data_IF_041736962611
#
_entry.id   IF_041736962611
#
_cell.length_a   1.000
_cell.length_b   1.000
_cell.length_c   1.000
_cell.angle_alpha   90.00
_cell.angle_beta   90.00
_cell.angle_gamma   90.00
#
_symmetry.space_group_name_H-M   'P 1'
#
loop_
_entity.id
_entity.type
_entity.pdbx_description
1 polymer ?
#
# COMPACT_ATOMS: atom_id res chain seq x y z
N UNK A 1 9.32 39.29 -3.53
CA UNK A 1 8.94 37.71 -3.60
C UNK A 1 8.22 37.65 -4.77
N UNK A 2 8.30 37.30 -5.58
CA UNK A 2 7.07 37.69 -6.94
C UNK A 2 6.39 36.12 -6.77
N UNK A 3 4.55 36.40 -7.12
CA UNK A 3 3.99 35.45 -7.12
C UNK A 3 4.21 35.43 -8.96
N UNK A 4 5.33 33.62 -8.89
CA UNK A 4 5.14 33.19 -10.30
C UNK A 4 3.90 31.99 -10.51
N UNK A 5 3.26 32.72 -11.16
CA UNK A 5 2.10 31.91 -11.69
C UNK A 5 2.02 30.07 -11.95
N UNK A 6 1.62 29.85 -11.11
CA UNK A 6 1.03 27.70 -11.65
C UNK A 6 -0.78 28.39 -11.62
N UNK A 7 -0.66 28.65 -13.72
CA UNK A 7 -1.93 28.42 -14.34
C UNK A 7 -2.68 26.85 -14.04
N UNK A 8 -3.61 26.84 -12.96
CA UNK A 8 -4.15 25.62 -12.85
C UNK A 8 -4.22 24.80 -14.29
N UNK A 9 -4.02 23.61 -14.30
CA UNK A 9 -3.59 22.65 -15.26
C UNK A 9 -5.51 22.11 -15.38
N UNK A 10 -6.15 22.94 -16.35
CA UNK A 10 -7.63 22.40 -16.55
C UNK A 10 -7.34 21.37 -17.82
N UNK A 11 -7.82 20.25 -17.40
CA UNK A 11 -7.30 19.17 -18.74
C UNK A 11 -6.46 18.05 -17.89
N UNK A 12 -6.94 16.53 -18.28
CA UNK A 12 -6.56 15.33 -18.45
C UNK A 12 -5.50 15.14 -19.09
N UNK A 13 -5.48 16.08 -20.44
CA UNK A 13 -4.39 15.71 -21.08
C UNK A 13 -3.08 16.73 -20.89
N UNK A 14 -2.95 17.56 -20.33
CA UNK A 14 -1.97 18.43 -19.56
C UNK A 14 -0.97 17.54 -18.96
N UNK A 15 -2.13 17.45 -17.72
CA UNK A 15 -1.72 15.76 -16.60
C UNK A 15 -0.71 15.30 -17.13
N UNK A 16 -1.38 14.18 -18.02
CA UNK A 16 -0.67 13.14 -18.76
C UNK A 16 0.72 13.33 -19.35
N UNK A 17 0.63 14.67 -20.18
CA UNK A 17 1.80 15.34 -20.74
C UNK A 17 2.83 15.78 -19.83
N UNK A 18 2.45 16.60 -18.89
CA UNK A 18 3.57 16.81 -17.24
C UNK A 18 4.03 15.38 -17.19
N UNK A 19 3.10 14.45 -16.51
CA UNK A 19 3.15 13.36 -16.07
C UNK A 19 4.78 12.62 -16.97
N UNK A 20 4.21 12.18 -18.51
CA UNK A 20 5.38 11.92 -18.95
C UNK A 20 6.84 12.69 -19.33
N UNK A 21 6.78 14.02 -18.72
CA UNK A 21 7.70 14.87 -19.24
C UNK A 21 8.45 14.39 -17.57
N UNK A 22 7.78 13.88 -16.28
CA UNK A 22 7.94 13.68 -15.52
C UNK A 22 8.84 12.22 -15.46
N UNK A 23 8.03 11.42 -15.56
CA UNK A 23 8.84 9.93 -15.42
C UNK A 23 10.38 10.26 -16.55
N UNK A 24 10.55 11.27 -17.00
CA UNK A 24 11.72 11.01 -17.98
C UNK A 24 12.92 12.44 -17.07
N UNK A 25 12.37 12.77 -16.59
CA UNK A 25 13.06 13.97 -16.21
C UNK A 25 14.25 13.89 -15.31
N UNK A 26 15.10 14.85 -14.99
CA UNK A 26 16.24 14.71 -13.94
C UNK A 26 15.90 15.25 -12.50
N UNK A 27 16.53 14.16 -11.80
CA UNK A 27 16.54 13.58 -10.34
C UNK A 27 16.09 15.17 -9.47
N UNK A 28 16.39 16.35 -9.84
CA UNK A 28 16.19 17.44 -9.14
C UNK A 28 14.49 18.11 -9.49
N UNK A 29 13.75 17.45 -10.18
CA UNK A 29 12.20 17.18 -10.43
C UNK A 29 11.47 16.30 -9.47
N UNK A 30 12.06 15.67 -8.61
CA UNK A 30 11.53 14.61 -7.49
C UNK A 30 10.42 15.54 -6.18
N UNK A 31 10.89 16.13 -5.91
CA UNK A 31 10.69 17.00 -4.87
C UNK A 31 9.28 17.14 -5.12
N UNK A 32 9.15 18.15 -6.30
CA UNK A 32 7.54 18.29 -7.24
C UNK A 32 6.93 17.23 -7.73
N UNK A 33 6.99 16.16 -7.83
CA UNK A 33 6.44 15.04 -8.24
C UNK A 33 5.83 14.74 -7.47
N UNK A 34 6.82 14.29 -6.14
CA UNK A 34 6.09 14.22 -4.91
C UNK A 34 5.00 14.73 -4.28
N UNK A 35 5.03 15.90 -4.25
CA UNK A 35 4.26 16.99 -4.12
C UNK A 35 3.24 16.79 -5.11
N UNK A 36 3.17 16.79 -6.14
CA UNK A 36 2.19 17.08 -7.17
C UNK A 36 1.38 15.35 -6.72
N UNK A 37 2.13 14.17 -6.38
CA UNK A 37 1.75 12.88 -5.80
C UNK A 37 0.60 13.07 -5.08
N UNK A 38 0.85 13.50 -3.73
CA UNK A 38 0.48 13.62 -2.80
C UNK A 38 -0.59 13.97 -3.12
N UNK A 39 -0.89 15.55 -3.70
CA UNK A 39 -1.66 16.57 -3.69
C UNK A 39 -2.81 15.62 -5.23
N UNK A 40 -2.60 14.78 -6.05
CA UNK A 40 -3.35 14.06 -6.66
C UNK A 40 -3.96 12.97 -5.88
N UNK A 41 -3.55 12.15 -5.15
CA UNK A 41 -3.80 11.24 -4.28
C UNK A 41 -5.02 12.03 -3.38
N UNK A 42 -4.66 13.06 -2.43
CA UNK A 42 -5.50 13.97 -1.96
C UNK A 42 -6.53 14.83 -2.42
N UNK A 43 -6.67 14.69 -4.05
CA UNK A 43 -7.49 15.20 -4.81
C UNK A 43 -9.24 14.81 -4.37
N UNK A 44 -10.32 15.50 -4.29
CA UNK A 44 -10.87 15.12 -4.17
C UNK A 44 -11.89 13.88 -5.05
N UNK A 45 -11.59 14.20 -6.14
CA UNK A 45 -11.83 13.15 -7.63
C UNK A 45 -11.10 11.77 -7.22
N UNK A 46 -11.74 10.47 -7.05
CA UNK A 46 -11.41 9.29 -7.32
C UNK A 46 -10.33 9.09 -8.38
N UNK A 47 -10.68 9.74 -9.52
CA UNK A 47 -9.77 9.87 -11.02
C UNK A 47 -8.55 10.07 -10.51
N UNK A 48 -8.52 11.37 -9.99
CA UNK A 48 -7.15 12.41 -9.84
C UNK A 48 -6.90 11.29 -8.73
N UNK A 49 -6.98 11.02 -7.91
CA UNK A 49 -6.49 9.91 -6.09
C UNK A 49 -6.03 8.48 -7.28
N UNK A 50 -6.24 7.50 -8.13
CA UNK A 50 -6.18 6.50 -8.92
C UNK A 50 -4.67 7.33 -9.73
N UNK A 51 -5.17 8.38 -10.45
CA UNK A 51 -3.78 8.45 -11.26
C UNK A 51 -2.44 8.85 -10.26
N UNK A 52 -2.56 9.47 -9.29
CA UNK A 52 -1.86 9.47 -7.96
C UNK A 52 -0.98 8.44 -7.53
N UNK A 53 -1.84 7.65 -7.67
CA UNK A 53 -1.75 5.99 -7.05
C UNK A 53 -0.96 5.34 -8.36
N UNK A 54 -1.11 5.17 -9.50
CA UNK A 54 -0.39 4.95 -10.50
C UNK A 54 0.80 5.61 -10.74
N UNK A 55 1.30 6.87 -10.61
CA UNK A 55 2.26 7.21 -10.47
C UNK A 55 3.18 6.98 -9.11
N UNK A 56 2.52 6.57 -8.23
CA UNK A 56 3.16 6.05 -7.32
C UNK A 56 3.94 5.43 -7.53
N UNK A 57 3.28 3.80 -8.29
CA UNK A 57 3.90 2.87 -8.70
C UNK A 57 4.62 2.85 -9.80
N UNK A 58 4.81 3.74 -10.58
CA UNK A 58 6.19 3.79 -11.70
C UNK A 58 6.91 4.73 -10.97
N UNK A 59 6.93 5.14 -9.83
CA UNK A 59 8.39 5.58 -9.18
C UNK A 59 9.32 4.09 -8.57
N UNK A 60 10.25 3.97 -9.83
CA UNK A 60 10.71 2.76 -9.46
C UNK A 60 11.94 2.70 -7.79
N UNK A 61 12.27 1.89 -6.90
CA UNK A 61 12.76 1.47 -6.22
C UNK A 61 13.89 2.36 -5.65
N UNK A 62 14.19 3.54 -6.29
CA UNK A 62 15.07 4.59 -5.97
C UNK A 62 15.15 4.93 -4.16
N UNK A 63 16.31 5.56 -4.35
CA UNK A 63 16.59 6.01 -2.26
C UNK A 63 15.74 6.95 -1.95
N UNK A 64 14.09 7.74 -2.74
CA UNK A 64 13.39 8.21 -2.39
C UNK A 64 12.43 7.60 -1.68
N UNK A 65 12.33 6.73 -2.31
CA UNK A 65 10.74 5.69 -2.34
C UNK A 65 10.02 5.92 -0.53
N UNK A 66 11.60 5.65 0.38
CA UNK A 66 10.76 5.61 1.89
C UNK A 66 10.36 6.80 2.60
N UNK A 67 11.97 8.12 1.72
CA UNK A 67 10.75 9.11 2.09
C UNK A 67 9.53 9.87 1.15
N UNK A 68 9.26 9.46 0.52
CA UNK A 68 7.79 8.77 0.05
C UNK A 68 6.56 8.53 0.78
N UNK A 69 7.14 7.14 1.39
CA UNK A 69 6.16 6.59 1.76
C UNK A 69 5.76 7.63 3.25
N UNK A 70 6.76 7.53 3.60
CA UNK A 70 7.32 8.55 5.24
C UNK A 70 5.71 9.51 4.37
N UNK A 71 6.07 10.45 4.15
CA UNK A 71 5.08 11.27 3.53
C UNK A 71 3.42 10.82 3.42
N UNK A 72 3.35 9.52 2.81
CA UNK A 72 1.86 9.05 2.52
C UNK A 72 1.24 8.68 3.38
N UNK A 73 2.33 8.30 4.70
CA UNK A 73 1.96 7.52 6.08
C UNK A 73 1.04 8.77 7.02
N UNK A 74 1.37 9.86 6.89
CA UNK A 74 0.79 10.98 7.21
C UNK A 74 -0.85 10.80 6.89
N UNK A 75 -1.09 10.81 5.36
CA UNK A 75 -2.26 10.88 5.18
C UNK A 75 -3.46 9.61 5.31
N UNK A 76 -2.80 8.27 6.13
CA UNK A 76 -3.33 7.62 6.79
C UNK A 76 -4.32 7.87 8.03
N UNK A 77 -3.65 8.75 8.34
CA UNK A 77 -4.47 9.64 9.82
C UNK A 77 -5.05 10.74 9.17
N UNK A 78 -5.54 10.79 7.87
CA UNK A 78 -6.12 12.33 7.55
C UNK A 78 -7.54 12.27 8.08
N UNK A 79 -8.18 13.34 8.66
CA UNK A 79 -9.84 13.52 9.07
C UNK A 79 -10.65 13.24 8.34
N UNK A 80 -10.10 12.76 6.87
CA UNK A 80 -11.13 12.45 5.79
C UNK A 80 -11.28 11.11 5.16
N UNK A 81 -12.07 10.36 5.44
CA UNK A 81 -12.50 8.99 5.03
C UNK A 81 -12.11 8.46 4.00
N UNK A 82 -12.37 9.14 2.71
CA UNK A 82 -11.90 8.72 1.59
C UNK A 82 -10.34 9.37 1.54
N UNK A 83 -9.82 9.99 1.89
CA UNK A 83 -8.43 10.14 1.71
C UNK A 83 -7.76 8.78 2.32
N UNK A 84 -8.03 8.44 4.02
CA UNK A 84 -7.40 7.54 4.81
C UNK A 84 -7.92 5.79 3.65
N UNK A 85 -8.98 5.74 3.13
CA UNK A 85 -9.25 4.85 2.27
C UNK A 85 -8.25 4.69 1.16
N UNK A 86 -8.06 5.90 0.08
CA UNK A 86 -7.04 5.81 -0.97
C UNK A 86 -5.95 5.49 -0.62
N UNK A 87 -5.05 5.54 0.37
CA UNK A 87 -4.32 5.60 1.01
C UNK A 87 -3.95 4.13 1.37
N UNK A 88 -4.68 3.20 2.30
CA UNK A 88 -4.55 1.99 2.69
C UNK A 88 -4.89 1.45 1.43
N UNK A 89 -5.56 1.77 0.32
CA UNK A 89 -5.41 0.86 -1.40
C UNK A 89 -4.33 1.12 -1.66
N UNK A 90 -3.55 1.87 -1.91
CA UNK A 90 -2.01 2.39 -2.20
C UNK A 90 -1.30 1.51 -1.58
N UNK A 91 -1.36 1.21 -0.48
CA UNK A 91 -0.56 0.87 0.57
C UNK A 91 -0.61 -0.63 0.15
N UNK A 92 -1.96 -1.30 0.12
CA UNK A 92 -2.28 -2.88 -0.72
C UNK A 92 -1.52 -2.96 -1.47
N UNK A 93 -1.73 -2.38 -2.53
CA UNK A 93 -0.98 -2.48 -4.17
C UNK A 93 0.45 -2.62 -4.62
N UNK A 94 1.01 -1.38 -3.27
CA UNK A 94 2.81 -1.62 -2.95
C UNK A 94 3.12 -2.46 -2.57
N UNK A 95 2.27 -3.16 -1.50
CA UNK A 95 2.30 -4.38 -0.71
C UNK A 95 2.51 -5.59 -1.59
N UNK A 96 1.83 -5.71 -2.35
CA UNK A 96 1.80 -7.09 -3.72
C UNK A 96 2.36 -7.10 -4.37
N UNK A 97 3.54 -5.79 -4.80
CA UNK A 97 4.87 -6.02 -5.50
C UNK A 97 5.68 -6.29 -4.70
N UNK A 98 7.25 -6.95 -5.05
CA UNK A 98 7.88 -7.58 -4.27
C UNK A 98 9.15 -6.75 -3.87
N UNK A 99 9.19 -5.71 -4.82
CA UNK A 99 10.27 -4.28 -4.60
C UNK A 99 8.65 -3.79 -3.30
N UNK A 100 7.59 -3.24 -3.86
CA UNK A 100 7.07 -2.56 -2.42
C UNK A 100 6.35 -3.23 -1.35
N UNK A 101 6.70 -4.39 -1.23
CA UNK A 101 6.80 -5.19 0.26
C UNK A 101 8.43 -5.14 1.00
N UNK A 102 9.49 -4.99 0.16
CA UNK A 102 10.67 -4.50 0.44
C UNK A 102 10.49 -3.11 1.36
N UNK A 103 9.91 -2.08 0.38
CA UNK A 103 9.59 -0.73 0.94
C UNK A 103 9.13 -0.58 2.04
N UNK A 104 7.83 -1.35 1.90
CA UNK A 104 6.68 -1.04 3.45
C UNK A 104 7.56 -1.67 4.78
N UNK A 105 8.53 -2.51 4.30
CA UNK A 105 9.24 -3.26 5.46
C UNK A 105 10.74 -2.38 5.90
N UNK A 106 10.95 -1.28 4.67
CA UNK A 106 12.08 -0.69 5.52
C UNK A 106 11.78 0.33 6.03
N UNK A 107 10.43 1.18 5.75
CA UNK A 107 9.53 1.78 6.19
C UNK A 107 9.51 1.87 8.00
N UNK A 108 10.08 3.14 8.04
CA UNK A 108 9.85 3.22 10.06
C UNK A 108 8.35 3.35 10.40
N UNK A 109 8.01 2.36 11.43
CA UNK A 109 6.62 2.90 12.18
C UNK A 109 5.48 2.64 11.07
N UNK A 110 5.78 2.00 9.88
CA UNK A 110 4.57 1.14 8.90
C UNK A 110 3.53 0.45 9.37
N UNK A 111 4.65 -0.83 10.05
CA UNK A 111 3.77 -1.73 10.67
C UNK A 111 3.18 -1.13 11.74
N UNK A 112 3.17 -0.33 12.74
CA UNK A 112 2.96 0.16 13.86
C UNK A 112 0.94 0.93 13.14
N UNK A 113 1.54 1.80 12.38
CA UNK A 113 0.63 2.35 11.55
C UNK A 113 -0.40 1.04 11.14
N UNK A 114 0.01 0.13 10.53
CA UNK A 114 -1.00 -0.70 9.96
C UNK A 114 -1.73 -1.66 11.30
N UNK A 115 -1.26 -1.62 12.15
CA UNK A 115 -1.36 -2.36 13.10
C UNK A 115 -2.35 -1.97 14.09
N UNK A 116 -2.14 -0.69 14.40
CA UNK A 116 -3.42 0.23 14.94
C UNK A 116 -4.61 -0.37 14.41
N UNK A 117 -5.79 -0.20 15.36
CA UNK A 117 -7.17 -0.58 15.30
C UNK A 117 -8.26 0.15 15.54
N UNK A 118 -7.62 1.58 15.95
CA UNK A 118 -8.16 2.71 16.09
C UNK A 118 -8.77 3.62 15.67
N UNK A 119 -9.22 3.48 14.24
CA UNK A 119 -9.92 3.89 13.21
C UNK A 119 -10.96 4.14 13.56
N UNK A 120 -12.10 5.08 13.24
CA UNK A 120 -13.31 5.25 13.84
C UNK A 120 -14.55 4.49 12.93
N UNK A 121 -13.84 4.56 11.56
CA UNK A 121 -14.48 4.36 10.15
C UNK A 121 -14.12 2.50 10.14
N UNK A 122 -15.04 1.75 9.95
CA UNK A 122 -15.35 0.29 9.49
C UNK A 122 -14.20 0.12 8.22
N UNK A 123 -14.70 0.66 7.57
CA UNK A 123 -14.27 0.20 6.00
C UNK A 123 -12.35 0.43 5.68
N UNK A 124 -12.31 1.63 6.71
CA UNK A 124 -11.16 1.76 7.07
C UNK A 124 -10.38 0.79 7.80
N UNK A 125 -10.90 0.00 8.43
CA UNK A 125 -10.19 -0.91 9.59
C UNK A 125 -10.53 -2.04 8.89
N UNK A 126 -11.24 -2.32 7.98
CA UNK A 126 -11.01 -3.51 7.14
C UNK A 126 -10.15 -3.52 6.11
N UNK A 127 -10.02 -2.13 5.38
CA UNK A 127 -9.13 -2.24 4.32
C UNK A 127 -7.76 -2.25 4.60
N UNK A 128 -6.99 -1.97 6.04
CA UNK A 128 -5.97 -2.20 7.17
C UNK A 128 -6.22 -3.62 7.16
N UNK A 129 -7.09 -4.26 7.62
CA UNK A 129 -6.89 -5.95 7.62
C UNK A 129 -6.60 -6.38 6.44
N UNK A 130 -7.45 -5.87 5.26
CA UNK A 130 -7.18 -6.40 3.90
C UNK A 130 -5.69 -6.36 3.86
N UNK A 131 -5.36 -5.16 3.78
CA UNK A 131 -3.67 -5.01 3.19
C UNK A 131 -2.45 -5.67 4.28
N UNK A 132 -2.67 -5.98 5.79
CA UNK A 132 -2.56 -6.82 6.49
C UNK A 132 -2.41 -8.18 5.83
N UNK A 133 -3.74 -8.80 5.64
CA UNK A 133 -4.03 -10.01 5.06
C UNK A 133 -2.66 -10.34 4.26
N UNK A 134 -2.60 -9.10 2.77
CA UNK A 134 -2.04 -9.24 1.70
C UNK A 134 -0.95 -9.75 1.76
N UNK A 135 -0.09 -9.03 2.84
CA UNK A 135 1.05 -8.80 3.25
C UNK A 135 1.83 -10.36 3.86
N UNK A 136 0.45 -10.27 4.70
CA UNK A 136 1.21 -12.07 5.22
C UNK A 136 0.97 -13.32 4.50
N UNK A 137 0.34 -12.72 3.55
CA UNK A 137 0.27 -14.17 2.20
C UNK A 137 1.56 -14.01 1.21
N UNK A 138 2.38 -13.17 1.64
CA UNK A 138 3.52 -12.76 0.79
C UNK A 138 4.76 -14.02 0.77
N UNK A 139 5.55 -14.77 0.01
CA UNK A 139 6.33 -16.17 0.60
C UNK A 139 7.12 -15.27 1.38
N UNK A 140 7.99 -13.90 1.36
CA UNK A 140 8.78 -13.14 2.02
C UNK A 140 8.62 -12.63 2.99
N UNK A 141 7.46 -12.81 3.30
CA UNK A 141 6.97 -11.68 4.50
C UNK A 141 7.50 -11.92 5.98
N UNK A 142 7.70 -12.95 6.23
CA UNK A 142 8.44 -13.81 7.36
C UNK A 142 9.97 -13.40 7.60
N UNK A 143 10.55 -13.19 6.81
CA UNK A 143 11.89 -13.02 6.38
C UNK A 143 12.23 -11.31 6.39
N UNK A 144 11.51 -10.92 5.41
CA UNK A 144 11.68 -9.00 5.65
C UNK A 144 11.32 -8.54 6.84
N UNK A 145 10.01 -8.71 7.50
CA UNK A 145 9.43 -8.46 8.82
C UNK A 145 10.34 -8.67 9.91
N UNK A 146 11.41 -10.07 10.13
CA UNK A 146 11.59 -10.78 11.07
C UNK A 146 10.18 -11.17 11.95
N UNK A 147 10.52 -11.89 13.23
CA UNK A 147 9.64 -12.95 13.79
C UNK A 147 8.25 -11.89 14.54
N UNK A 148 9.38 -10.61 15.09
CA UNK A 148 7.93 -9.74 16.00
C UNK A 148 6.94 -8.80 14.72
N UNK A 149 7.65 -8.21 14.22
CA UNK A 149 6.76 -7.83 13.42
C UNK A 149 5.81 -8.04 12.88
N UNK A 150 5.90 -9.32 11.89
CA UNK A 150 5.46 -10.35 11.64
C UNK A 150 4.29 -11.31 12.12
N UNK A 151 4.67 -11.54 13.29
CA UNK A 151 3.58 -11.92 14.34
C UNK A 151 2.36 -10.75 14.88
N UNK A 152 3.03 -9.48 14.93
CA UNK A 152 1.63 -8.52 14.58
C UNK A 152 1.26 -8.47 13.38
N UNK A 153 1.61 -8.17 12.24
CA UNK A 153 0.83 -8.06 10.97
C UNK A 153 -0.07 -9.57 10.98
N UNK A 154 0.41 -10.74 11.17
CA UNK A 154 -0.37 -11.92 11.20
C UNK A 154 -1.59 -11.98 12.46
N UNK A 155 -1.44 -11.17 13.67
CA UNK A 155 -2.83 -11.35 14.53
C UNK A 155 -3.45 -10.03 14.04
N UNK A 156 -3.16 -9.06 13.33
CA UNK A 156 -3.78 -7.95 12.32
C UNK A 156 -4.82 -8.41 11.16
N UNK A 157 -3.86 -9.07 10.57
CA UNK A 157 -4.70 -9.93 9.50
C UNK A 157 -6.13 -10.78 10.00
N UNK A 158 -5.83 -11.69 11.53
CA UNK A 158 -6.75 -12.43 11.40
C UNK A 158 -7.89 -11.78 12.27
N UNK A 159 -7.88 -10.11 12.17
CA UNK A 159 -8.77 -9.63 12.89
C UNK A 159 -10.09 -9.93 11.85
N UNK A 160 -9.91 -9.98 10.62
CA UNK A 160 -10.83 -9.62 9.48
C UNK A 160 -12.26 -10.66 10.10
N UNK A 161 -13.25 -9.74 9.91
CA UNK A 161 -14.65 -10.43 9.88
C UNK A 161 -14.90 -11.57 8.50
N UNK A 162 -13.97 -12.13 7.72
CA UNK A 162 -14.02 -13.09 7.06
C UNK A 162 -13.25 -13.86 6.89
N UNK A 163 -11.97 -13.85 7.94
CA UNK A 163 -11.27 -14.69 8.31
C UNK A 163 -11.76 -15.96 8.29
N UNK A 164 -12.47 -16.68 7.53
CA UNK A 164 -12.54 -17.88 7.55
C UNK A 164 -11.57 -18.95 8.37
N UNK A 165 -11.79 -19.30 9.28
CA UNK A 165 -11.24 -20.81 10.11
C UNK A 165 -10.03 -20.95 9.77
N UNK A 166 -8.80 -20.59 10.25
CA UNK A 166 -7.48 -21.13 9.79
C UNK A 166 -7.98 -22.74 10.07
N UNK A 167 -8.82 -23.57 9.47
CA UNK A 167 -8.71 -24.82 9.91
C UNK A 167 -6.84 -25.41 8.86
N UNK A 168 -6.21 -25.99 10.42
CA UNK A 168 -5.02 -26.36 9.95
C UNK A 168 -5.29 -27.55 8.41
N UNK A 169 -4.57 -27.88 7.78
CA UNK A 169 -4.74 -28.61 6.64
C UNK A 169 -5.52 -29.97 6.90
N UNK A 170 -6.13 -30.32 6.21
CA UNK A 170 -6.86 -31.69 7.06
C UNK A 170 -5.68 -32.62 6.32
N UNK A 171 -5.30 -33.53 7.42
CA UNK A 171 -4.67 -34.49 7.01
C UNK A 171 -5.09 -34.83 5.80
N UNK A 172 -3.97 -35.37 4.42
CA UNK A 172 -4.77 -36.18 3.44
C UNK A 172 -5.39 -37.25 3.56
N UNK A 173 -6.37 -37.93 3.66
CA UNK A 173 -7.21 -39.12 3.80
C UNK A 173 -6.18 -40.30 3.30
N UNK A 174 -5.59 -40.53 4.29
CA UNK A 174 -4.70 -41.83 4.48
C UNK A 174 -5.43 -42.91 3.30
N UNK A 175 -4.13 -42.89 1.82
CA UNK A 175 -5.18 -43.78 1.43
C UNK A 175 -4.67 -45.57 1.85
N UNK A 176 -5.80 -46.10 2.19
CA UNK A 176 -5.80 -47.22 2.51
C UNK A 176 -5.52 -47.99 1.46
N UNK A 177 -4.36 -48.64 0.93
CA UNK A 177 -4.04 -49.17 -0.62
C UNK A 177 -4.52 -50.56 0.37
N UNK A 178 -5.47 -50.74 0.13
CA UNK A 178 -5.83 -52.33 0.80
C UNK A 178 -5.35 -53.14 -0.79
N UNK A 179 -3.97 -53.78 -0.36
CA UNK A 179 -2.96 -54.81 -0.88
C UNK A 179 -4.35 -55.91 -1.50
N UNK A 180 -5.08 -56.04 -2.42
CA UNK A 180 -5.83 -57.44 -2.93
C UNK A 180 -5.13 -58.19 -3.25
N UNK A 181 -4.17 -59.03 -2.08
CA UNK A 181 -3.51 -60.61 -2.74
C UNK A 181 -4.76 -61.68 -3.75
N UNK A 182 -4.73 -61.81 -4.51
CA UNK A 182 -4.86 -63.30 -5.12
C UNK A 182 -3.57 -63.43 -5.80
#
# INVERSE_FOLDING_TARGET
FGSSGWKVIEGSKSLDNFLRSCSNSPRSLLPCYYETLSRLILASSTSSANRGLDMFMHLSPNQEAPSAMTKLMKHARDPVDSIRLSVWSLFSSVADQSWGLTLVADTPGWVDLLCSLDDVNVDVREKRVETANRVVQQPHAKELFGDSRFSRLYATARKSPHTLDPRPPRPDPMVDIAMDHR
#
